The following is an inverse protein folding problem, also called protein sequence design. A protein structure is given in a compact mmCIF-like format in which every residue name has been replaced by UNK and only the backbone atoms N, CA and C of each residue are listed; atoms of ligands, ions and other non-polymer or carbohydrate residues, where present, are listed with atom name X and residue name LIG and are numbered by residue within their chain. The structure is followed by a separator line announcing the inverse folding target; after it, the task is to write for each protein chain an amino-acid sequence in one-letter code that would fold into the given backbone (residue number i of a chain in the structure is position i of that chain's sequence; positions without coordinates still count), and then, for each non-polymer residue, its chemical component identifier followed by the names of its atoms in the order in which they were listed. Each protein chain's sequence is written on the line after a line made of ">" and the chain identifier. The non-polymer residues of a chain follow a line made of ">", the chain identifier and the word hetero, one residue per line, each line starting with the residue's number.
data_IF_707034404981
#
_entry.id   IF_707034404981
#
_cell.length_a   1.000
_cell.length_b   1.000
_cell.length_c   1.000
_cell.angle_alpha   90.00
_cell.angle_beta   90.00
_cell.angle_gamma   90.00
#
_symmetry.space_group_name_H-M   'P 1'
#
loop_
_entity.id
_entity.type
_entity.pdbx_description
1 polymer ?
#
# COMPACT_ATOMS: atom_id res chain seq x y z
N UNK A 1 9.05 23.33 -23.18
CA UNK A 1 7.96 22.80 -23.11
C UNK A 1 7.40 22.07 -21.69
N UNK A 2 6.64 22.15 -21.48
CA UNK A 2 5.84 21.61 -19.66
C UNK A 2 5.98 20.04 -19.89
N UNK A 3 6.95 19.48 -19.05
CA UNK A 3 6.80 18.04 -19.00
C UNK A 3 6.67 17.10 -17.27
N UNK A 4 5.75 16.50 -17.38
CA UNK A 4 5.06 16.22 -15.79
C UNK A 4 7.03 15.94 -14.89
N UNK A 5 7.56 15.16 -15.47
CA UNK A 5 8.99 14.64 -14.59
C UNK A 5 9.90 14.65 -15.75
N UNK A 6 10.88 15.18 -15.59
CA UNK A 6 11.90 15.33 -16.34
C UNK A 6 13.71 15.11 -15.82
N UNK A 7 14.19 14.01 -16.12
CA UNK A 7 15.74 14.04 -15.95
C UNK A 7 16.60 14.14 -16.61
N UNK A 8 17.08 15.62 -16.61
CA UNK A 8 18.16 15.82 -17.86
C UNK A 8 19.17 14.78 -17.70
N UNK A 9 20.04 14.56 -16.63
CA UNK A 9 20.76 14.10 -16.50
C UNK A 9 21.10 12.42 -17.33
N UNK A 10 20.06 12.00 -16.90
CA UNK A 10 19.34 10.76 -17.69
C UNK A 10 18.63 10.45 -19.15
N UNK A 11 18.44 12.13 -19.52
CA UNK A 11 18.02 12.23 -20.55
C UNK A 11 16.33 11.48 -20.17
N UNK A 12 15.73 11.46 -19.79
CA UNK A 12 14.29 10.96 -19.24
C UNK A 12 13.45 11.70 -18.72
N UNK A 13 12.22 11.35 -19.76
CA UNK A 13 10.84 12.45 -19.91
C UNK A 13 10.19 11.53 -19.48
N UNK A 14 9.23 11.18 -18.06
CA UNK A 14 8.02 10.81 -18.00
C UNK A 14 6.85 11.53 -17.90
N UNK A 15 5.45 11.24 -18.66
CA UNK A 15 4.90 11.96 -18.63
C UNK A 15 3.47 11.17 -18.12
N UNK A 16 2.31 11.82 -17.76
CA UNK A 16 1.40 10.91 -17.11
C UNK A 16 -0.06 12.05 -18.02
N UNK A 17 -0.30 10.61 -18.87
CA UNK A 17 -1.34 11.48 -19.54
C UNK A 17 -3.14 11.30 -18.29
N UNK A 18 -3.76 12.48 -18.58
CA UNK A 18 -4.84 12.10 -17.58
C UNK A 18 -5.93 11.93 -19.02
N UNK A 19 -7.36 11.89 -18.51
CA UNK A 19 -8.41 10.70 -19.20
C UNK A 19 -8.60 11.99 -20.84
N UNK A 20 -8.30 13.26 -19.83
CA UNK A 20 -8.64 14.55 -21.41
C UNK A 20 -7.62 14.10 -22.51
N UNK A 21 -6.60 13.63 -22.40
CA UNK A 21 -5.60 13.55 -23.36
C UNK A 21 -6.11 11.79 -24.25
N UNK A 22 -6.53 10.80 -23.84
CA UNK A 22 -7.40 10.19 -24.22
C UNK A 22 -8.53 9.99 -24.59
N UNK A 23 -9.56 11.21 -24.52
CA UNK A 23 -11.00 11.27 -24.88
C UNK A 23 -10.61 11.27 -26.39
N UNK A 24 -10.11 11.63 -27.28
CA UNK A 24 -10.46 11.38 -28.47
C UNK A 24 -8.60 11.18 -29.50
N UNK A 25 -8.82 11.35 -30.85
CA UNK A 25 -7.59 11.33 -31.64
C UNK A 25 -7.13 12.22 -32.00
N UNK A 26 -7.88 13.39 -31.62
CA UNK A 26 -6.78 14.85 -32.21
C UNK A 26 -6.09 15.21 -30.71
N UNK A 27 -6.78 14.78 -29.53
CA UNK A 27 -5.92 15.14 -28.36
C UNK A 27 -5.26 14.53 -27.93
N UNK A 28 -5.11 13.22 -28.10
CA UNK A 28 -3.87 11.86 -28.26
C UNK A 28 -3.03 12.49 -29.40
N UNK A 29 -3.44 12.80 -30.73
CA UNK A 29 -2.40 13.63 -31.71
C UNK A 29 -1.45 13.82 -31.05
N UNK A 30 -1.65 15.20 -30.50
CA UNK A 30 -1.30 16.69 -30.13
C UNK A 30 -0.68 16.69 -28.67
N UNK A 31 -0.61 15.65 -27.92
CA UNK A 31 -0.11 15.13 -26.91
C UNK A 31 1.50 14.26 -27.32
N UNK A 32 1.18 13.45 -28.23
CA UNK A 32 2.05 12.41 -28.93
C UNK A 32 3.14 13.51 -29.64
N UNK A 33 2.84 15.02 -30.18
CA UNK A 33 3.92 15.64 -30.71
C UNK A 33 4.99 16.07 -29.62
N UNK A 34 4.66 16.50 -28.45
CA UNK A 34 5.65 16.68 -27.27
C UNK A 34 6.49 15.58 -27.14
N UNK A 35 6.03 14.29 -27.46
CA UNK A 35 6.82 12.75 -27.17
C UNK A 35 7.80 12.99 -28.28
N UNK A 36 7.46 13.18 -29.59
CA UNK A 36 8.18 13.07 -30.19
C UNK A 36 9.35 14.26 -30.80
N UNK A 37 9.01 15.64 -30.11
CA UNK A 37 9.97 16.85 -29.64
C UNK A 37 11.08 16.28 -28.88
N UNK A 38 10.48 15.65 -27.27
CA UNK A 38 11.88 15.54 -26.49
C UNK A 38 12.27 14.12 -27.22
N UNK A 39 12.09 13.35 -27.89
CA UNK A 39 12.64 11.89 -28.66
C UNK A 39 13.92 12.72 -29.43
N UNK A 40 13.56 13.63 -30.81
CA UNK A 40 14.23 14.76 -31.52
C UNK A 40 15.70 15.40 -30.43
N UNK A 41 14.96 15.65 -29.50
CA UNK A 41 16.05 15.94 -28.48
C UNK A 41 16.81 15.29 -27.36
N UNK A 42 16.57 13.65 -27.79
CA UNK A 42 17.69 12.60 -26.86
C UNK A 42 17.05 12.15 -26.06
N UNK A 43 15.62 12.44 -25.40
CA UNK A 43 14.71 11.95 -24.22
C UNK A 43 14.42 10.66 -24.33
N UNK A 44 14.47 9.99 -23.70
CA UNK A 44 13.75 8.85 -23.51
C UNK A 44 12.60 9.18 -23.16
N UNK A 45 11.44 8.68 -23.68
CA UNK A 45 9.75 9.07 -23.26
C UNK A 45 9.23 7.95 -22.44
N UNK A 46 9.09 7.69 -21.47
CA UNK A 46 8.16 5.98 -20.70
C UNK A 46 6.51 7.21 -20.74
N UNK A 47 6.12 6.38 -20.93
CA UNK A 47 4.36 6.71 -20.31
C UNK A 47 4.30 5.30 -19.57
N UNK A 48 3.35 5.42 -18.49
CA UNK A 48 2.47 4.76 -17.69
C UNK A 48 1.29 5.07 -17.51
N UNK A 49 0.89 5.32 -19.19
CA UNK A 49 -0.84 5.66 -19.34
C UNK A 49 -2.08 5.18 -18.54
N UNK A 50 -1.59 3.98 -18.25
CA UNK A 50 -3.23 3.10 -17.57
C UNK A 50 -2.81 3.61 -16.02
N UNK A 51 -1.40 3.77 -15.22
CA UNK A 51 -1.27 4.28 -13.87
C UNK A 51 -1.80 5.39 -13.94
N UNK A 52 -1.22 6.30 -14.69
CA UNK A 52 -1.74 7.74 -14.89
C UNK A 52 -3.34 7.76 -14.95
N UNK A 53 -4.02 7.21 -15.78
CA UNK A 53 -4.89 7.43 -15.69
C UNK A 53 -5.91 6.40 -14.35
N UNK A 54 -5.09 5.31 -14.04
CA UNK A 54 -5.96 4.81 -12.49
C UNK A 54 -5.55 6.28 -11.28
N UNK A 55 -4.57 7.04 -11.53
CA UNK A 55 -4.24 7.77 -11.00
C UNK A 55 -5.25 9.06 -10.95
N UNK A 56 -5.58 9.46 -12.12
CA UNK A 56 -6.98 10.40 -12.39
C UNK A 56 -8.31 10.10 -12.02
N UNK A 57 -8.39 8.64 -11.88
CA UNK A 57 -9.93 8.32 -11.29
C UNK A 57 -9.84 8.41 -9.65
N UNK A 58 -9.19 8.59 -9.07
CA UNK A 58 -9.35 8.78 -7.78
C UNK A 58 -9.19 10.14 -7.27
N UNK A 59 -9.43 11.68 -8.28
CA UNK A 59 -10.29 12.35 -8.51
C UNK A 59 -11.50 12.82 -8.51
N UNK A 60 -11.84 13.54 -7.81
CA UNK A 60 -13.85 13.81 -7.89
C UNK A 60 -14.18 14.07 -8.96
N UNK A 61 -13.46 13.95 -10.26
CA UNK A 61 -14.37 14.84 -11.41
C UNK A 61 -14.32 13.33 -12.78
N UNK A 62 -14.31 11.93 -12.06
CA UNK A 62 -14.56 10.61 -13.32
C UNK A 62 -15.83 10.53 -13.37
N UNK A 63 -15.85 9.94 -14.90
CA UNK A 63 -17.07 9.77 -15.43
C UNK A 63 -17.44 8.04 -15.46
N UNK A 64 -18.38 7.81 -14.13
CA UNK A 64 -18.78 6.64 -13.96
C UNK A 64 -19.01 5.56 -14.69
N UNK A 65 -20.00 6.29 -15.68
CA UNK A 65 -20.45 5.20 -17.07
C UNK A 65 -19.58 5.34 -18.25
N UNK A 66 -18.13 6.05 -18.13
CA UNK A 66 -17.22 5.96 -19.05
C UNK A 66 -16.56 4.23 -18.81
N UNK A 67 -16.48 4.07 -19.98
CA UNK A 67 -15.77 2.50 -20.57
C UNK A 67 -13.90 2.79 -19.92
N UNK A 68 -14.09 1.72 -19.04
CA UNK A 68 -12.16 1.73 -18.78
C UNK A 68 -11.22 1.05 -19.96
N UNK A 69 -10.67 2.04 -20.14
CA UNK A 69 -9.25 1.92 -21.47
C UNK A 69 -8.77 0.41 -21.22
N UNK A 70 -8.64 -0.33 -22.35
CA UNK A 70 -7.70 -1.29 -22.40
C UNK A 70 -6.72 -1.59 -21.65
N UNK A 71 -6.80 -2.62 -20.91
CA UNK A 71 -6.10 -3.00 -19.64
C UNK A 71 -4.38 -3.62 -20.27
N UNK A 72 -3.62 -2.88 -19.87
CA UNK A 72 -2.21 -3.70 -20.48
C UNK A 72 -1.75 -4.69 -19.54
N UNK A 73 -1.02 -5.26 -20.37
CA UNK A 73 -0.69 -6.76 -20.42
C UNK A 73 0.33 -6.52 -18.38
N UNK A 74 0.44 -7.41 -17.53
CA UNK A 74 1.40 -7.50 -16.60
C UNK A 74 1.29 -6.35 -15.24
N UNK A 75 -0.01 -5.98 -14.89
CA UNK A 75 -0.65 -5.06 -13.96
C UNK A 75 -0.91 -5.76 -12.59
N UNK A 76 -1.00 -7.11 -12.48
CA UNK A 76 -0.41 -8.41 -11.49
C UNK A 76 1.30 -7.69 -11.13
N UNK A 77 2.09 -7.79 -12.14
CA UNK A 77 3.22 -7.74 -11.75
C UNK A 77 4.22 -6.56 -12.45
N UNK A 78 3.74 -5.29 -11.31
CA UNK A 78 4.55 -4.08 -11.65
C UNK A 78 6.24 -4.60 -11.19
N UNK A 79 6.73 -4.05 -12.01
CA UNK A 79 8.15 -3.97 -11.89
C UNK A 79 8.61 -2.92 -10.94
N UNK A 80 9.81 -2.56 -10.22
CA UNK A 80 10.28 -1.55 -9.38
C UNK A 80 9.91 -0.13 -9.39
N UNK A 81 10.39 0.04 -10.83
CA UNK A 81 10.01 0.94 -11.52
C UNK A 81 8.53 1.61 -11.16
N UNK A 82 7.59 0.66 -11.92
CA UNK A 82 5.80 1.08 -12.01
C UNK A 82 5.76 0.85 -10.58
N UNK A 83 6.20 0.55 -9.48
CA UNK A 83 5.52 -0.08 -8.16
C UNK A 83 5.48 1.64 -7.24
N UNK A 84 7.03 2.04 -7.86
CA UNK A 84 7.79 3.37 -7.20
C UNK A 84 6.75 4.44 -7.43
N UNK A 85 6.33 4.01 -8.97
CA UNK A 85 5.65 5.21 -10.03
C UNK A 85 3.87 5.16 -9.26
N UNK A 86 3.71 4.34 -8.97
CA UNK A 86 2.21 3.97 -8.02
C UNK A 86 2.21 4.29 -6.94
N UNK A 87 3.20 4.59 -6.47
CA UNK A 87 3.02 4.71 -4.75
C UNK A 87 3.71 6.59 -4.78
N UNK A 88 4.45 6.98 -5.71
CA UNK A 88 4.34 8.62 -5.49
C UNK A 88 3.54 9.30 -6.55
N UNK A 89 2.81 8.34 -7.36
CA UNK A 89 1.42 8.91 -7.52
C UNK A 89 -0.09 8.70 -6.93
N UNK A 90 0.18 8.11 -5.76
CA UNK A 90 -0.25 7.16 -4.52
C UNK A 90 -1.43 7.02 -5.12
N UNK A 91 -1.60 5.88 -5.49
CA UNK A 91 -2.90 5.33 -6.15
C UNK A 91 -2.84 4.30 -5.00
N UNK A 92 -4.22 4.23 -5.31
CA UNK A 92 -4.52 2.97 -4.15
C UNK A 92 -4.34 1.71 -4.43
N UNK A 93 -3.83 1.25 -3.83
CA UNK A 93 -3.33 -0.71 -3.98
C UNK A 93 -4.02 -1.35 -4.26
N UNK A 94 -5.56 -1.35 -3.78
CA UNK A 94 -6.90 -2.16 -4.18
C UNK A 94 -7.29 -1.58 -5.50
N UNK A 95 -7.21 -0.53 -5.90
CA UNK A 95 -7.57 0.19 -7.08
C UNK A 95 -6.78 -0.75 -8.48
N UNK A 96 -5.35 -0.72 -8.03
CA UNK A 96 -4.48 -1.51 -8.70
C UNK A 96 -4.84 -3.14 -8.88
N UNK A 97 -5.46 -3.55 -7.60
CA UNK A 97 -5.67 -5.17 -7.35
C UNK A 97 -7.14 -5.18 -8.70
N UNK A 98 -7.61 -3.89 -8.55
CA UNK A 98 -9.46 -4.52 -8.84
C UNK A 98 -8.58 -4.56 -10.82
N UNK A 99 -7.76 -3.53 -10.90
CA UNK A 99 -7.51 -3.10 -12.60
C UNK A 99 -6.54 -4.66 -13.06
N UNK A 100 -5.98 -5.23 -12.07
CA UNK A 100 -5.05 -6.35 -12.41
C UNK A 100 -5.86 -7.61 -12.73
N UNK A 101 -7.06 -7.86 -12.40
CA UNK A 101 -7.82 -8.89 -11.97
C UNK A 101 -8.37 -8.91 -14.07
N UNK A 102 -8.24 -7.98 -14.62
CA UNK A 102 -8.61 -8.14 -16.44
C UNK A 102 -7.12 -7.94 -17.48
N UNK A 103 -6.05 -7.88 -16.52
CA UNK A 103 -4.76 -7.74 -17.34
C UNK A 103 -4.33 -8.97 -18.12
N UNK A 104 -3.91 -9.07 -18.66
CA UNK A 104 -3.78 -9.94 -19.46
C UNK A 104 -2.44 -10.69 -19.08
N UNK A 105 -1.94 -11.54 -19.37
CA UNK A 105 -0.32 -11.96 -18.54
C UNK A 105 0.36 -11.41 -19.31
N UNK A 106 1.88 -11.13 -18.91
CA UNK A 106 2.59 -10.73 -19.58
C UNK A 106 3.65 -11.68 -20.89
N UNK A 107 3.37 -12.78 -20.27
CA UNK A 107 4.20 -14.17 -20.96
C UNK A 107 3.56 -14.56 -22.21
N UNK A 108 2.37 -14.50 -21.76
CA UNK A 108 1.26 -14.67 -23.15
C UNK A 108 0.85 -13.42 -24.25
N UNK A 109 1.78 -12.07 -23.68
CA UNK A 109 1.19 -11.01 -24.73
C UNK A 109 2.85 -10.03 -24.89
N UNK A 110 3.63 -10.91 -24.67
CA UNK A 110 5.13 -10.85 -25.77
C UNK A 110 5.52 -11.98 -26.42
N UNK A 111 5.01 -11.12 -27.34
CA UNK A 111 5.55 -11.81 -29.26
C UNK A 111 7.33 -12.16 -28.90
N UNK A 112 7.40 -13.97 -29.26
CA UNK A 112 8.54 -14.28 -29.29
C UNK A 112 9.20 -14.06 -30.66
N UNK A 113 10.41 -14.65 -30.75
CA UNK A 113 11.42 -14.44 -31.56
C UNK A 113 10.68 -15.50 -32.97
N UNK A 114 10.14 -16.40 -33.01
CA UNK A 114 9.28 -17.38 -33.58
C UNK A 114 8.08 -16.52 -34.32
N UNK A 115 7.26 -15.90 -33.32
CA UNK A 115 6.57 -15.14 -33.95
C UNK A 115 6.55 -13.62 -35.13
N UNK A 116 7.47 -13.08 -34.98
CA UNK A 116 8.25 -12.14 -35.43
C UNK A 116 8.97 -12.71 -36.71
N UNK A 117 9.60 -13.37 -36.74
CA UNK A 117 10.53 -14.69 -38.05
C UNK A 117 8.91 -14.84 -38.42
N UNK A 118 8.02 -15.36 -38.42
CA UNK A 118 6.93 -15.92 -39.37
C UNK A 118 5.79 -14.52 -40.19
N UNK A 119 5.92 -13.79 -39.08
CA UNK A 119 5.50 -12.24 -39.84
C UNK A 119 6.34 -11.57 -40.81
N UNK A 120 7.49 -12.04 -40.66
CA UNK A 120 8.22 -11.49 -41.21
C UNK A 120 7.98 -12.16 -43.01
N UNK A 121 8.32 -13.76 -42.86
CA UNK A 121 8.20 -14.36 -43.77
C UNK A 121 6.72 -14.57 -44.67
N UNK A 122 6.04 -13.80 -43.91
CA UNK A 122 4.47 -13.29 -45.18
C UNK A 122 4.93 -12.02 -45.43
N UNK A 123 5.91 -11.13 -45.25
CA UNK A 123 6.19 -9.75 -46.02
C UNK A 123 6.67 -10.22 -47.49
N UNK A 124 6.40 -9.76 -48.61
CA UNK A 124 6.84 -9.96 -50.02
C UNK A 124 8.40 -9.19 -49.97
N UNK A 125 9.40 -10.04 -50.51
CA UNK A 125 10.62 -9.75 -50.64
C UNK A 125 11.06 -8.42 -50.91
N UNK A 126 10.49 -7.38 -52.10
CA UNK A 126 10.69 -6.11 -52.47
C UNK A 126 10.19 -5.29 -51.23
N UNK A 127 9.04 -5.79 -50.71
CA UNK A 127 8.78 -5.25 -49.22
C UNK A 127 9.71 -4.88 -47.98
N UNK A 128 10.18 -6.03 -47.56
CA UNK A 128 11.23 -6.14 -47.06
C UNK A 128 12.41 -5.89 -47.38
N UNK A 129 13.03 -5.26 -48.54
CA UNK A 129 14.00 -4.38 -48.96
C UNK A 129 14.02 -3.41 -48.52
N UNK A 130 12.78 -2.75 -49.07
CA UNK A 130 12.18 -1.75 -48.75
C UNK A 130 12.48 -1.13 -47.55
N UNK A 131 11.86 -1.76 -46.94
CA UNK A 131 11.34 -1.03 -45.36
C UNK A 131 13.04 -1.16 -44.42
N UNK A 132 13.85 -2.19 -44.76
CA UNK A 132 15.30 -2.36 -44.52
C UNK A 132 16.22 -1.31 -44.42
N UNK A 133 15.75 -0.36 -45.79
CA UNK A 133 15.89 0.28 -47.08
C UNK A 133 15.82 2.36 -45.80
N UNK A 134 14.76 1.69 -45.56
CA UNK A 134 13.73 3.02 -44.62
C UNK A 134 14.27 3.27 -43.83
N UNK A 135 14.38 2.01 -42.74
CA UNK A 135 14.67 1.97 -41.36
C UNK A 135 16.82 2.42 -41.31
N UNK A 136 17.16 1.72 -42.38
CA UNK A 136 18.50 2.37 -42.46
C UNK A 136 18.66 3.67 -42.51
N UNK A 137 18.08 4.55 -43.87
CA UNK A 137 18.20 5.65 -44.24
C UNK A 137 17.96 7.06 -43.23
N UNK A 138 16.87 6.45 -42.21
CA UNK A 138 15.83 7.28 -41.34
C UNK A 138 16.56 6.94 -40.15
N UNK A 139 17.52 5.93 -39.91
CA UNK A 139 18.27 5.72 -38.50
C UNK A 139 19.72 6.65 -38.47
N UNK A 140 20.32 6.89 -39.93
CA UNK A 140 21.20 7.56 -40.16
C UNK A 140 21.31 9.31 -39.96
N UNK A 141 19.61 9.48 -39.99
CA UNK A 141 19.66 11.16 -40.08
C UNK A 141 18.82 11.13 -38.81
N UNK A 142 19.09 10.25 -37.62
CA UNK A 142 18.54 10.18 -36.63
C UNK A 142 16.69 9.85 -36.46
N UNK A 143 16.17 9.94 -37.42
CA UNK A 143 14.94 9.23 -37.66
C UNK A 143 14.20 8.01 -37.18
N UNK A 144 14.08 7.72 -36.19
CA UNK A 144 13.30 6.12 -35.49
C UNK A 144 11.63 6.08 -35.98
N UNK A 145 11.03 6.77 -36.43
CA UNK A 145 9.46 6.81 -37.06
C UNK A 145 9.57 5.77 -37.48
N UNK A 146 10.42 5.17 -38.78
CA UNK A 146 9.91 3.88 -39.84
C UNK A 146 10.40 2.91 -38.80
N UNK A 147 11.12 2.57 -37.56
CA UNK A 147 11.49 1.89 -36.94
C UNK A 147 10.38 1.45 -35.91
N UNK A 148 9.63 2.48 -35.37
CA UNK A 148 8.16 2.80 -34.47
C UNK A 148 7.05 2.46 -35.48
N UNK A 149 6.90 2.70 -36.52
CA UNK A 149 6.05 2.24 -37.11
C UNK A 149 6.02 0.54 -37.67
N UNK A 150 7.52 -0.01 -38.36
CA UNK A 150 7.03 -1.39 -38.47
C UNK A 150 6.91 -2.39 -36.73
N UNK A 151 7.68 -1.38 -35.83
CA UNK A 151 6.84 -2.43 -34.47
C UNK A 151 5.17 -2.04 -34.73
N UNK A 152 4.78 -0.98 -35.04
CA UNK A 152 3.37 -1.12 -34.92
C UNK A 152 2.61 -1.73 -35.89
N UNK A 153 3.24 -1.77 -36.62
CA UNK A 153 2.68 -2.72 -37.41
C UNK A 153 2.50 -4.10 -37.28
N UNK A 154 3.46 -4.95 -37.03
CA UNK A 154 3.77 -6.39 -36.26
C UNK A 154 2.71 -6.65 -35.12
N UNK A 155 2.91 -5.72 -34.08
CA UNK A 155 2.12 -5.74 -33.28
C UNK A 155 0.52 -5.78 -33.65
N UNK A 156 0.44 -4.94 -34.24
CA UNK A 156 -1.10 -4.77 -34.80
C UNK A 156 -1.58 -6.25 -35.35
N UNK A 157 -0.73 -6.56 -36.51
CA UNK A 157 -1.30 -7.77 -37.10
C UNK A 157 -1.10 -9.35 -36.14
N UNK A 158 -0.30 -8.57 -35.02
CA UNK A 158 0.11 -9.85 -34.12
C UNK A 158 -1.14 -10.12 -33.56
N UNK A 159 -1.35 -8.76 -32.54
CA UNK A 159 -3.07 -9.01 -31.56
C UNK A 159 -4.36 -9.02 -32.26
N UNK A 160 -4.41 -8.79 -33.65
CA UNK A 160 -4.92 -9.23 -34.46
C UNK A 160 -5.55 -10.50 -35.09
N UNK A 161 -4.54 -11.72 -35.14
CA UNK A 161 -4.38 -13.02 -34.69
C UNK A 161 -4.56 -13.67 -33.46
N UNK A 162 -4.85 -12.59 -32.38
CA UNK A 162 -4.95 -13.14 -30.95
C UNK A 162 -6.45 -12.43 -30.00
N UNK A 163 -6.91 -11.57 -31.01
CA UNK A 163 -8.05 -10.76 -30.78
C UNK A 163 -9.82 -11.82 -31.35
N UNK A 164 -9.48 -13.01 -30.84
CA UNK A 164 -10.89 -13.82 -30.74
C UNK A 164 -11.33 -13.97 -29.44
N UNK A 165 -11.15 -13.22 -28.22
CA UNK A 165 -11.80 -12.73 -26.82
C UNK A 165 -11.44 -11.91 -26.73
N UNK A 166 -13.20 -11.60 -27.27
CA UNK A 166 -14.17 -9.89 -26.85
C UNK A 166 -13.76 -10.45 -24.98
N UNK A 167 -12.96 -9.50 -24.40
CA UNK A 167 -12.80 -9.20 -23.00
C UNK A 167 -14.28 -8.56 -22.71
N UNK A 168 -15.31 -8.91 -21.68
CA UNK A 168 -16.04 -7.34 -21.62
C UNK A 168 -15.62 -6.11 -20.83
N UNK A 169 -15.60 -5.15 -21.80
CA UNK A 169 -14.99 -4.23 -21.09
C UNK A 169 -16.15 -3.52 -19.97
N UNK A 170 -15.46 -3.38 -18.93
CA UNK A 170 -16.54 -2.62 -17.49
C UNK A 170 -16.12 -1.28 -17.59
N UNK A 171 -17.81 -0.69 -16.88
CA UNK A 171 -17.38 0.87 -16.85
C UNK A 171 -16.64 0.93 -15.53
N UNK A 172 -16.31 2.53 -15.40
CA UNK A 172 -15.56 2.83 -14.30
C UNK A 172 -16.10 2.91 -12.47
N UNK A 173 -17.80 2.39 -12.83
CA UNK A 173 -18.68 2.17 -12.18
C UNK A 173 -18.09 0.44 -11.39
N UNK A 174 -18.24 -0.02 -12.28
CA UNK A 174 -17.76 -1.59 -11.99
C UNK A 174 -16.31 -1.83 -11.26
N UNK A 175 -15.42 -0.67 -11.85
CA UNK A 175 -13.97 -0.65 -11.63
C UNK A 175 -14.38 -0.43 -10.14
N UNK A 176 -14.84 0.87 -9.56
CA UNK A 176 -14.52 1.51 -8.25
C UNK A 176 -15.56 0.51 -7.38
N UNK A 177 -16.63 -0.41 -7.65
CA UNK A 177 -17.13 -0.94 -6.93
C UNK A 177 -16.24 -2.02 -6.45
N UNK A 178 -15.08 -2.95 -7.47
CA UNK A 178 -14.67 -3.95 -7.14
C UNK A 178 -13.32 -3.45 -6.44
N UNK A 179 -13.10 -2.62 -6.32
CA UNK A 179 -11.92 -2.06 -5.82
C UNK A 179 -12.23 -1.90 -3.93
N UNK A 180 -13.10 -1.19 -3.69
CA UNK A 180 -14.25 -1.53 -2.43
C UNK A 180 -14.39 -2.39 -2.16
N UNK A 181 -14.56 -3.81 -2.62
CA UNK A 181 -15.05 -4.86 -2.23
C UNK A 181 -13.57 -5.60 -1.45
N UNK A 182 -12.20 -5.22 -2.39
CA UNK A 182 -11.02 -5.45 -2.01
C UNK A 182 -10.68 -5.06 -0.65
N UNK A 183 -10.70 -3.68 -0.77
CA UNK A 183 -10.66 -2.97 0.47
C UNK A 183 -11.32 -3.17 1.51
N UNK A 184 -12.81 -3.31 1.51
CA UNK A 184 -13.73 -4.51 2.51
C UNK A 184 -12.84 -5.35 3.33
N UNK A 185 -12.70 -6.32 1.99
CA UNK A 185 -12.12 -7.78 2.46
C UNK A 185 -10.40 -7.40 2.89
N UNK A 186 -9.87 -6.29 2.63
CA UNK A 186 -8.23 -6.51 3.38
C UNK A 186 -8.48 -5.81 4.89
N UNK A 187 -9.35 -5.01 5.08
CA UNK A 187 -9.56 -3.94 6.48
C UNK A 187 -10.30 -5.12 7.23
N UNK A 188 -11.24 -6.09 6.87
CA UNK A 188 -11.89 -7.28 7.83
C UNK A 188 -10.56 -8.30 8.02
N UNK A 189 -9.86 -8.59 7.40
CA UNK A 189 -8.63 -9.06 7.18
C UNK A 189 -7.70 -8.83 8.48
N UNK A 190 -7.38 -7.71 8.37
CA UNK A 190 -6.56 -6.79 9.29
C UNK A 190 -7.29 -6.97 10.85
N UNK A 191 -8.53 -6.35 10.75
CA UNK A 191 -9.39 -6.14 12.13
C UNK A 191 -9.42 -7.83 12.71
N UNK A 192 -9.29 -8.58 12.04
CA UNK A 192 -9.51 -9.80 12.72
C UNK A 192 -7.95 -10.53 13.30
N UNK A 193 -6.93 -9.89 12.67
CA UNK A 193 -5.88 -10.49 13.20
C UNK A 193 -5.65 -9.24 13.88
N UNK A 194 -5.83 -8.18 14.01
CA UNK A 194 -5.64 -7.46 15.21
C UNK A 194 -6.37 -7.99 16.51
N UNK A 195 -7.59 -8.32 16.29
CA UNK A 195 -8.37 -8.75 17.49
C UNK A 195 -8.07 -10.13 18.17
N UNK A 196 -7.40 -11.02 16.97
CA UNK A 196 -6.66 -12.09 17.53
C UNK A 196 -5.13 -11.75 18.35
N UNK A 197 -4.24 -11.00 17.83
CA UNK A 197 -3.42 -10.52 18.96
C UNK A 197 -3.82 -9.91 20.09
N UNK A 198 -4.90 -8.89 20.42
CA UNK A 198 -5.27 -8.39 21.24
C UNK A 198 -5.78 -9.21 22.23
N UNK A 199 -6.46 -10.21 22.00
CA UNK A 199 -6.94 -10.98 22.53
C UNK A 199 -5.77 -12.49 22.93
N UNK A 200 -4.73 -12.47 22.49
CA UNK A 200 -3.43 -13.87 22.79
C UNK A 200 -2.59 -12.15 23.77
N UNK A 201 -2.61 -11.09 23.62
CA UNK A 201 -1.99 -10.52 24.49
C UNK A 201 -2.81 -10.17 25.89
N UNK A 202 -4.32 -9.78 25.96
CA UNK A 202 -5.29 -10.40 26.93
C UNK A 202 -4.36 -11.79 27.93
N UNK A 203 -4.86 -12.72 27.50
CA UNK A 203 -4.97 -13.80 27.96
C UNK A 203 -3.76 -14.29 28.83
N UNK A 204 -2.28 -13.60 28.15
CA UNK A 204 -1.05 -13.51 28.18
C UNK A 204 -0.99 -13.30 29.59
N UNK A 205 -1.48 -11.57 29.88
CA UNK A 205 -1.70 -10.98 30.97
C UNK A 205 -2.35 -11.21 31.62
N UNK A 206 -3.57 -11.88 31.50
CA UNK A 206 -4.31 -12.70 32.43
C UNK A 206 -3.60 -13.60 33.34
N UNK A 207 -2.83 -14.50 32.95
CA UNK A 207 -1.98 -15.65 33.21
C UNK A 207 -0.91 -14.88 34.33
N UNK A 208 0.03 -14.16 33.16
CA UNK A 208 1.00 -13.42 34.40
C UNK A 208 0.07 -12.79 35.21
N UNK A 209 -0.67 -12.10 35.51
CA UNK A 209 -1.58 -11.91 36.70
C UNK A 209 -1.83 -12.73 37.87
N UNK A 210 -2.24 -13.91 37.22
CA UNK A 210 -2.92 -14.93 38.18
C UNK A 210 -1.26 -15.75 38.84
N UNK A 211 -0.23 -15.54 38.02
CA UNK A 211 1.07 -16.39 38.26
C UNK A 211 1.58 -15.16 39.43
N UNK A 212 1.68 -13.63 39.20
CA UNK A 212 1.90 -12.91 40.22
C UNK A 212 1.16 -12.86 41.45
N UNK A 213 -0.30 -13.00 40.80
CA UNK A 213 -1.05 -13.14 42.45
C UNK A 213 -0.41 -14.59 43.68
N UNK A 214 -0.31 -15.55 42.73
CA UNK A 214 -0.04 -17.17 43.34
C UNK A 214 1.10 -16.78 44.33
N UNK A 215 2.19 -16.18 43.51
CA UNK A 215 3.52 -15.91 44.34
C UNK A 215 3.45 -14.96 45.41
N UNK A 216 2.48 -14.03 45.59
CA UNK A 216 2.60 -13.07 46.66
C UNK A 216 1.57 -13.94 48.13
N UNK A 217 0.82 -14.81 47.69
CA UNK A 217 0.05 -15.54 48.81
C UNK A 217 0.55 -16.32 49.40
N UNK A 218 0.43 -15.68 50.67
CA UNK A 218 1.01 -15.92 52.15
C UNK A 218 2.05 -15.34 52.56
N UNK A 219 2.42 -14.24 51.29
CA UNK A 219 3.53 -13.00 51.51
C UNK A 219 2.75 -11.80 52.09
N UNK A 220 1.56 -11.81 52.67
CA UNK A 220 0.95 -10.26 52.93
C UNK A 220 1.83 -9.42 53.89
N UNK A 221 2.09 -9.77 54.56
CA UNK A 221 2.51 -9.61 56.29
C UNK A 221 3.89 -8.42 55.58
N UNK A 222 4.53 -9.70 54.91
CA UNK A 222 5.91 -9.05 54.78
C UNK A 222 5.71 -7.69 53.40
N UNK A 223 4.91 -7.96 53.01
CA UNK A 223 4.35 -6.91 51.77
C UNK A 223 4.03 -5.56 52.06
N UNK A 224 3.20 -5.45 53.58
CA UNK A 224 2.74 -4.40 53.99
C UNK A 224 3.86 -3.67 54.19
N UNK A 225 5.03 -4.44 54.91
CA UNK A 225 6.00 -3.72 56.04
C UNK A 225 6.76 -3.45 54.69
N UNK A 226 6.54 -4.05 53.78
CA UNK A 226 7.78 -3.12 52.34
C UNK A 226 6.94 -1.60 51.98
N UNK A 227 5.42 -1.91 51.59
CA UNK A 227 5.35 -0.52 51.82
C UNK A 227 4.98 0.21 52.48
N UNK A 228 4.92 -0.09 54.26
CA UNK A 228 5.23 0.69 55.02
C UNK A 228 7.07 1.46 54.43
N UNK A 229 8.06 0.92 54.18
CA UNK A 229 9.09 1.12 53.74
C UNK A 229 9.19 2.11 53.36
N UNK A 230 8.61 1.60 51.82
CA UNK A 230 8.69 2.22 50.40
C UNK A 230 8.01 3.65 50.86
N UNK A 231 6.61 3.73 51.85
CA UNK A 231 6.19 4.84 52.01
C UNK A 231 7.13 5.94 52.57
N UNK A 232 8.18 5.61 53.54
CA UNK A 232 9.32 6.44 54.23
C UNK A 232 10.04 7.18 53.56
N UNK A 233 10.83 6.40 52.06
CA UNK A 233 11.73 7.12 51.41
C UNK A 233 11.28 8.43 50.42
N UNK A 234 10.28 8.60 50.91
CA UNK A 234 10.46 10.18 50.37
C UNK A 234 10.35 10.33 48.90
N UNK A 235 10.59 9.35 47.92
CA UNK A 235 10.77 9.16 46.54
C UNK A 235 9.48 8.83 45.43
N UNK A 236 9.58 9.53 44.69
CA UNK A 236 8.09 9.38 44.06
C UNK A 236 7.87 7.74 42.90
N UNK A 237 9.62 6.97 42.94
CA UNK A 237 9.24 5.93 42.48
C UNK A 237 9.12 4.81 43.25
N UNK A 238 9.39 5.22 44.19
CA UNK A 238 9.19 4.24 46.07
C UNK A 238 7.48 4.18 45.90
N UNK A 239 7.21 5.36 46.20
CA UNK A 239 5.37 5.66 45.81
C UNK A 239 4.92 4.76 44.72
N UNK A 240 5.10 4.97 43.85
CA UNK A 240 4.80 4.06 42.82
C UNK A 240 5.23 2.32 43.01
N UNK A 241 6.09 2.16 43.16
CA UNK A 241 5.99 0.24 43.71
C UNK A 241 5.09 0.50 44.76
N UNK A 242 4.84 1.05 45.63
CA UNK A 242 4.48 0.97 46.93
C UNK A 242 2.61 0.86 46.30
N UNK A 243 2.14 1.41 45.59
CA UNK A 243 0.91 1.64 44.62
C UNK A 243 1.10 0.00 43.64
N UNK A 244 2.04 -0.15 43.51
CA UNK A 244 1.90 -2.01 42.51
C UNK A 244 1.54 -2.23 43.29
N UNK A 245 2.35 -2.77 44.57
CA UNK A 245 1.81 -3.81 45.56
C UNK A 245 0.47 -3.62 46.61
N UNK A 246 0.01 -2.59 46.47
CA UNK A 246 -1.31 -2.18 47.28
C UNK A 246 -1.95 -2.94 46.29
N UNK A 247 -1.95 -2.45 44.85
CA UNK A 247 -2.96 -3.27 44.17
C UNK A 247 -3.04 -4.49 43.58
N UNK A 248 -1.43 -5.29 43.51
CA UNK A 248 -1.22 -6.69 43.84
C UNK A 248 -2.33 -6.94 45.20
N UNK A 249 -2.22 -6.37 46.64
CA UNK A 249 -3.36 -7.14 47.78
C UNK A 249 -4.37 -6.85 47.53
N UNK A 250 -5.23 -5.95 46.75
CA UNK A 250 -6.26 -5.52 46.42
C UNK A 250 -6.68 -6.83 45.77
N UNK A 251 -5.89 -7.09 44.77
CA UNK A 251 -6.50 -8.04 43.54
C UNK A 251 -6.49 -9.09 43.99
N UNK A 252 -5.50 -9.36 45.52
CA UNK A 252 -5.44 -11.20 46.17
C UNK A 252 -6.72 -10.86 47.03
N UNK A 253 -6.95 -9.37 48.08
CA UNK A 253 -8.07 -9.52 48.94
C UNK A 253 -9.45 -9.39 48.68
N UNK A 254 -9.58 -9.17 47.55
CA UNK A 254 -10.66 -9.76 46.60
C UNK A 254 -11.28 -11.27 46.19
N UNK A 255 -10.27 -11.86 46.42
CA UNK A 255 -10.56 -13.63 46.42
C UNK A 255 -10.42 -14.00 47.88
N UNK A 256 -10.20 -13.45 48.61
CA UNK A 256 -10.18 -14.16 50.43
C UNK A 256 -11.15 -12.97 51.42
N UNK A 257 -10.50 -11.83 51.56
CA UNK A 257 -11.18 -10.91 52.88
C UNK A 257 -10.89 -9.21 52.70
N UNK A 258 -11.65 -8.67 51.52
CA UNK A 258 -11.69 -7.11 51.24
C UNK A 258 -11.53 -6.25 52.17
N UNK A 259 -12.29 -6.60 53.32
CA UNK A 259 -12.53 -6.23 54.22
C UNK A 259 -11.37 -5.64 55.42
N UNK A 260 -10.50 -6.81 55.51
CA UNK A 260 -9.19 -7.05 56.15
C UNK A 260 -8.31 -5.96 55.39
N UNK A 261 -7.92 -5.96 54.07
CA UNK A 261 -7.13 -4.98 53.13
C UNK A 261 -7.68 -3.68 53.68
N UNK A 262 -8.86 -2.87 53.44
CA UNK A 262 -9.72 -1.95 53.56
C UNK A 262 -9.50 -1.23 54.59
N UNK A 263 -9.80 -2.23 56.02
CA UNK A 263 -8.96 -1.63 57.25
C UNK A 263 -7.51 -1.42 57.61
N UNK A 264 -6.39 -1.84 56.72
CA UNK A 264 -5.07 -1.83 56.92
C UNK A 264 -4.71 -0.60 55.88
N UNK A 265 -5.19 -0.81 54.43
CA UNK A 265 -5.44 0.43 53.78
C UNK A 265 -5.49 1.85 54.25
N UNK A 266 -6.97 2.34 55.08
CA UNK A 266 -7.06 3.00 56.14
C UNK A 266 -5.95 3.05 57.29
N UNK A 267 -5.63 2.42 57.88
CA UNK A 267 -4.70 2.69 58.98
C UNK A 267 -3.63 3.40 57.92
N UNK A 268 -3.02 3.11 56.47
CA UNK A 268 -1.64 3.15 56.02
C UNK A 268 -2.19 4.82 55.80
N UNK A 269 -3.23 5.49 55.04
CA UNK A 269 -3.95 6.58 54.71
C UNK A 269 -3.54 7.65 55.71
N UNK A 270 -3.92 6.61 56.99
CA UNK A 270 -3.79 7.85 58.30
C UNK A 270 -2.52 8.26 59.22
N UNK A 271 -1.93 7.06 58.59
CA UNK A 271 -0.27 7.34 59.36
C UNK A 271 0.71 7.89 58.23
N UNK A 272 0.12 8.29 57.29
CA UNK A 272 0.88 8.75 56.16
C UNK A 272 0.18 10.07 55.49
N UNK A 273 -0.87 10.65 56.39
CA UNK A 273 -1.83 11.68 56.52
C UNK A 273 -0.91 13.09 55.28
N UNK A 274 -0.04 13.23 55.93
CA UNK A 274 1.25 14.51 56.16
C UNK A 274 1.98 14.33 54.48
N UNK A 275 1.51 13.09 53.70
CA UNK A 275 2.58 12.97 52.19
C UNK A 275 1.39 13.04 51.46
N UNK A 276 1.31 14.01 51.29
CA UNK A 276 -0.16 14.77 50.24
C UNK A 276 0.30 14.18 48.85
N UNK A 277 1.06 14.04 48.56
CA UNK A 277 1.83 13.24 46.73
C UNK A 277 1.47 11.75 47.18
N UNK A 278 1.63 10.72 48.34
CA UNK A 278 1.21 9.83 48.13
C UNK A 278 0.10 9.18 48.51
N UNK A 279 -0.87 10.17 49.12
CA UNK A 279 -2.30 10.29 49.74
C UNK A 279 -2.79 10.55 48.46
N UNK A 280 -2.58 11.38 47.62
CA UNK A 280 -2.93 11.69 46.25
C UNK A 280 -3.08 10.30 45.30
N UNK A 281 -1.84 9.70 44.98
CA UNK A 281 -1.84 8.79 44.39
C UNK A 281 -2.51 7.24 45.16
N UNK A 282 -3.25 7.21 46.26
CA UNK A 282 -3.88 6.17 46.89
C UNK A 282 -5.01 6.18 47.08
N UNK A 283 -5.59 7.71 46.28
CA UNK A 283 -7.08 7.85 45.89
C UNK A 283 -7.39 6.94 44.50
N UNK A 284 -6.15 6.39 43.76
CA UNK A 284 -6.91 5.50 42.75
C UNK A 284 -6.99 3.93 42.98
N UNK A 285 -6.65 3.40 44.26
CA UNK A 285 -6.20 2.31 44.74
C UNK A 285 -7.71 1.80 45.89
N UNK A 286 -8.57 2.94 45.83
CA UNK A 286 -9.76 2.87 46.70
C UNK A 286 -11.41 2.63 45.95
#
# INVERSE_FOLDING_TARGET
>A
MEVDLLCMDAQLAIELDGAQHLGNAEAYRRDRRKDALLQENGYTVLRCLYLGWLAGLQSDDCDEEALEPPVPPGLDQLNPALENLADFLRIDQDLITAASKLSPSLEQNTPDLHDIQGWIATLANNEKDALLANVLESSIKGDQAPSIKLVHRFNKSWQANKADTLKRQRTIDELLKETESITLSRRRKEAEKAAQANAEQERLNRLAREKRLNEITGREPLLWDQIESLACEKKASSYDKALELLIDLRDLATKSNSQEFLLKLNALKQRHSAKSSFINRLRSIG
#
